data_IF_528972979664
#
_entry.id   IF_528972979664
#
_cell.length_a   1.000
_cell.length_b   1.000
_cell.length_c   1.000
_cell.angle_alpha   90.00
_cell.angle_beta   90.00
_cell.angle_gamma   90.00
#
_symmetry.space_group_name_H-M   'P 1'
#
loop_
_entity.id
_entity.type
_entity.pdbx_description
1 polymer ?
#
# COMPACT_ATOMS: atom_id res chain seq x y z
N UNK A 1 19.03 -16.90 48.19
CA UNK A 1 18.45 -17.91 46.98
C UNK A 1 17.17 -17.33 46.14
N UNK A 2 16.60 -16.50 46.60
CA UNK A 2 15.49 -15.92 45.36
C UNK A 2 15.98 -14.86 44.57
N UNK A 3 17.23 -14.30 44.49
CA UNK A 3 17.78 -13.32 43.54
C UNK A 3 18.20 -14.50 42.48
N UNK A 4 18.61 -15.59 42.98
CA UNK A 4 18.95 -16.58 41.78
C UNK A 4 17.90 -16.79 41.26
N UNK A 5 16.82 -17.63 41.64
CA UNK A 5 15.88 -18.09 40.94
C UNK A 5 15.06 -16.94 40.01
N UNK A 6 14.78 -15.63 40.63
CA UNK A 6 14.17 -14.77 39.74
C UNK A 6 15.49 -14.34 38.60
N UNK A 7 16.30 -14.46 38.42
CA UNK A 7 17.29 -14.34 37.57
C UNK A 7 17.07 -15.37 36.29
N UNK A 8 16.86 -16.49 37.20
CA UNK A 8 16.37 -17.46 35.97
C UNK A 8 15.33 -18.04 35.51
N UNK A 9 14.58 -17.53 35.96
CA UNK A 9 13.41 -17.22 35.52
C UNK A 9 13.55 -16.35 34.47
N UNK A 10 13.74 -14.92 34.73
CA UNK A 10 14.27 -13.76 33.57
C UNK A 10 14.73 -14.25 32.56
N UNK A 11 16.05 -14.93 32.40
CA UNK A 11 16.90 -15.44 31.63
C UNK A 11 15.74 -16.36 30.83
N UNK A 12 15.48 -17.18 31.69
CA UNK A 12 14.14 -18.33 30.66
C UNK A 12 13.43 -17.30 29.82
N UNK A 13 12.39 -16.92 30.34
CA UNK A 13 11.61 -15.78 29.69
C UNK A 13 12.12 -14.77 28.69
N UNK A 14 13.58 -14.52 28.72
CA UNK A 14 13.81 -14.15 27.59
C UNK A 14 14.30 -14.91 26.24
N UNK A 15 15.06 -16.00 26.43
CA UNK A 15 15.36 -17.14 25.76
C UNK A 15 14.30 -17.49 24.72
N UNK A 16 12.94 -17.11 25.78
CA UNK A 16 11.51 -18.39 25.50
C UNK A 16 11.03 -16.75 24.64
N UNK A 17 10.99 -15.56 24.61
CA UNK A 17 11.08 -14.97 23.67
C UNK A 17 11.31 -14.95 22.60
N UNK A 18 12.88 -15.22 22.97
CA UNK A 18 13.71 -15.03 21.59
C UNK A 18 13.44 -15.84 20.00
N UNK A 19 13.25 -17.17 20.79
CA UNK A 19 12.93 -18.36 20.41
C UNK A 19 11.65 -18.14 19.87
N UNK A 20 10.82 -17.74 20.17
CA UNK A 20 9.11 -17.07 19.66
C UNK A 20 9.35 -16.10 18.52
N UNK A 21 10.17 -15.82 18.76
CA UNK A 21 10.12 -14.23 17.91
C UNK A 21 11.02 -14.91 16.62
N UNK A 22 12.36 -15.39 16.68
CA UNK A 22 12.93 -16.11 15.52
C UNK A 22 11.47 -17.16 15.06
N UNK A 23 10.65 -17.54 15.55
CA UNK A 23 9.76 -18.56 14.53
C UNK A 23 8.86 -17.39 14.12
N UNK A 24 8.47 -16.06 14.30
CA UNK A 24 8.10 -15.62 13.36
C UNK A 24 8.87 -14.31 12.54
N UNK A 25 10.00 -14.32 12.28
CA UNK A 25 10.46 -13.48 11.32
C UNK A 25 11.59 -14.22 10.65
N UNK A 26 10.37 -15.69 10.66
CA UNK A 26 11.48 -16.32 9.45
C UNK A 26 10.84 -15.89 8.14
N UNK A 27 11.34 -16.20 6.64
CA UNK A 27 10.52 -15.98 5.46
C UNK A 27 8.74 -16.94 5.57
N UNK A 28 7.83 -16.36 5.07
CA UNK A 28 6.53 -16.55 5.14
C UNK A 28 5.97 -17.42 4.40
N UNK A 29 5.21 -18.16 4.77
CA UNK A 29 4.85 -19.15 3.40
C UNK A 29 3.12 -18.77 2.98
N UNK A 30 2.59 -19.91 2.53
CA UNK A 30 1.39 -19.55 1.70
C UNK A 30 0.26 -18.54 3.04
N UNK A 31 -0.62 -17.85 2.45
CA UNK A 31 -2.08 -17.04 3.40
C UNK A 31 -2.42 -17.93 4.69
N UNK A 32 -2.49 -19.13 4.59
CA UNK A 32 -3.17 -20.27 5.53
C UNK A 32 -1.99 -20.09 6.60
N UNK A 33 -0.70 -20.58 6.51
CA UNK A 33 0.48 -20.71 7.59
C UNK A 33 0.65 -19.76 8.46
N UNK A 34 0.44 -17.96 7.50
CA UNK A 34 0.84 -16.85 8.15
C UNK A 34 -0.37 -16.54 8.91
N UNK A 35 -1.65 -16.64 8.45
CA UNK A 35 -2.73 -16.82 9.38
C UNK A 35 -2.53 -17.56 10.89
N UNK A 36 -1.83 -18.69 10.83
CA UNK A 36 -1.46 -19.70 11.97
C UNK A 36 -0.61 -18.82 12.67
N UNK A 37 0.56 -18.27 11.81
CA UNK A 37 1.27 -17.21 12.74
C UNK A 37 1.53 -16.17 13.57
N UNK A 38 0.06 -15.05 12.38
CA UNK A 38 -0.30 -14.52 13.71
C UNK A 38 -1.92 -14.68 14.57
N UNK A 39 -2.61 -15.68 14.09
CA UNK A 39 -3.29 -16.52 15.49
C UNK A 39 -2.40 -16.61 16.69
N UNK A 40 -1.29 -17.47 16.10
CA UNK A 40 0.04 -17.81 17.55
C UNK A 40 0.55 -16.64 18.28
N UNK A 41 0.72 -16.02 17.45
CA UNK A 41 1.46 -14.32 18.19
C UNK A 41 0.54 -13.96 18.99
N UNK A 42 -1.15 -13.64 18.75
CA UNK A 42 -2.11 -13.13 19.23
C UNK A 42 -2.04 -13.76 20.66
N UNK A 43 -2.33 -14.89 20.11
CA UNK A 43 -2.66 -16.10 21.11
C UNK A 43 -1.64 -15.96 22.60
N UNK A 44 -0.39 -15.90 21.82
CA UNK A 44 1.29 -15.31 23.05
C UNK A 44 0.85 -14.21 23.98
N UNK A 45 1.05 -13.08 22.72
CA UNK A 45 0.73 -11.60 23.40
C UNK A 45 -0.42 -11.12 24.09
N UNK A 46 -0.89 -11.19 23.29
CA UNK A 46 -2.45 -10.69 23.79
C UNK A 46 -2.97 -11.54 25.32
N UNK A 47 -3.43 -13.09 24.72
CA UNK A 47 -4.07 -13.95 25.93
C UNK A 47 -3.23 -14.24 26.86
N UNK A 48 -2.30 -14.62 26.96
CA UNK A 48 -1.09 -14.79 27.39
C UNK A 48 -0.77 -13.36 28.30
N UNK A 49 -1.02 -12.05 28.22
CA UNK A 49 -0.85 -10.89 28.96
C UNK A 49 0.94 -11.12 29.11
N UNK A 50 1.25 -11.11 27.55
CA UNK A 50 2.83 -11.07 27.95
C UNK A 50 3.56 -10.17 28.25
N UNK A 51 3.24 -8.78 28.05
CA UNK A 51 4.17 -7.36 28.64
C UNK A 51 4.23 -7.63 30.15
N UNK A 52 2.43 -7.56 30.53
CA UNK A 52 2.42 -7.53 32.26
C UNK A 52 3.20 -8.88 32.33
N UNK A 53 3.26 -10.08 31.93
CA UNK A 53 4.06 -10.78 32.53
C UNK A 53 5.51 -10.18 32.97
N UNK A 54 6.21 -9.68 31.87
CA UNK A 54 7.27 -9.67 32.24
C UNK A 54 7.71 -8.42 32.85
N UNK A 55 6.60 -7.64 32.83
CA UNK A 55 6.63 -6.24 34.34
C UNK A 55 6.36 -7.26 35.81
N UNK A 56 5.76 -7.95 36.19
CA UNK A 56 5.72 -8.71 37.32
C UNK A 56 7.25 -9.29 37.40
N UNK A 57 7.76 -10.40 36.59
CA UNK A 57 9.03 -11.11 36.49
C UNK A 57 9.83 -9.77 37.19
N UNK A 58 9.91 -8.91 35.83
CA UNK A 58 11.32 -7.93 36.18
C UNK A 58 11.15 -6.93 37.65
N UNK A 59 9.55 -6.85 37.91
CA UNK A 59 9.62 -6.10 39.52
C UNK A 59 9.74 -7.06 40.94
N UNK A 60 9.71 -8.58 40.29
CA UNK A 60 10.24 -9.35 41.69
C UNK A 60 11.45 -9.38 41.42
N UNK A 61 12.37 -9.79 40.18
CA UNK A 61 13.64 -9.99 40.37
C UNK A 61 14.40 -8.13 40.72
N UNK A 62 13.74 -7.23 40.55
CA UNK A 62 13.97 -6.05 41.55
C UNK A 62 14.45 -5.81 42.87
N UNK A 63 12.87 -6.47 43.70
CA UNK A 63 13.21 -6.71 45.04
C UNK A 63 13.80 -7.32 45.55
N UNK A 64 13.96 -8.58 44.53
CA UNK A 64 15.25 -9.70 45.07
C UNK A 64 16.51 -9.24 44.58
N UNK A 65 16.69 -8.35 44.07
CA UNK A 65 18.07 -7.84 43.68
C UNK A 65 18.32 -6.85 44.79
N UNK A 66 17.70 -5.93 45.12
CA UNK A 66 17.71 -4.57 46.35
C UNK A 66 17.94 -5.79 47.36
N UNK A 67 17.31 -6.35 47.97
CA UNK A 67 17.66 -7.15 48.78
C UNK A 67 18.91 -8.46 48.98
N UNK A 68 19.42 -8.93 48.01
CA UNK A 68 20.59 -9.36 47.51
C UNK A 68 21.95 -8.44 47.70
N UNK A 69 21.78 -6.75 47.32
CA UNK A 69 22.75 -5.56 47.62
C UNK A 69 22.56 -5.33 49.37
N UNK A 70 21.46 -5.41 49.55
CA UNK A 70 21.45 -4.94 50.99
C UNK A 70 21.75 -5.64 52.04
N UNK A 71 22.26 -7.00 51.86
CA UNK A 71 22.37 -7.74 52.86
C UNK A 71 23.72 -7.87 53.67
N UNK A 72 24.05 -7.08 54.62
CA UNK A 72 24.61 -6.47 55.70
C UNK A 72 25.99 -7.30 55.65
N UNK A 73 26.87 -6.42 55.29
CA UNK A 73 28.55 -6.06 54.45
C UNK A 73 29.05 -5.74 56.12
N UNK A 74 29.34 -6.22 57.22
CA UNK A 74 30.23 -5.61 58.27
C UNK A 74 31.80 -5.31 58.23
N UNK A 75 32.29 -5.96 57.28
CA UNK A 75 33.73 -5.72 56.91
C UNK A 75 34.44 -5.30 55.98
N UNK A 76 35.73 -4.64 56.22
CA UNK A 76 36.78 -3.99 55.16
C UNK A 76 37.08 -5.48 54.38
N UNK A 77 37.29 -6.45 54.25
CA UNK A 77 37.43 -7.41 53.14
C UNK A 77 36.26 -7.89 52.57
N UNK A 78 35.00 -7.72 52.99
CA UNK A 78 34.06 -7.86 52.61
C UNK A 78 33.41 -6.87 51.61
N UNK A 79 34.06 -5.89 51.66
CA UNK A 79 33.55 -4.29 51.17
C UNK A 79 33.99 -4.18 49.44
N UNK A 80 35.28 -5.20 49.09
CA UNK A 80 35.73 -5.59 47.82
C UNK A 80 34.81 -6.11 47.27
N UNK A 81 34.19 -7.93 48.10
CA UNK A 81 33.00 -8.45 47.56
C UNK A 81 31.93 -8.10 47.13
N UNK A 82 31.30 -7.19 48.43
CA UNK A 82 30.36 -5.98 47.94
C UNK A 82 30.06 -5.37 46.51
N UNK A 83 31.44 -4.63 46.36
CA UNK A 83 31.45 -3.98 45.45
C UNK A 83 31.42 -4.57 44.11
N UNK A 84 31.62 -6.07 43.95
CA UNK A 84 31.73 -6.70 42.95
C UNK A 84 30.51 -7.12 42.74
N UNK A 85 29.82 -7.59 44.02
CA UNK A 85 28.29 -8.08 44.05
C UNK A 85 27.20 -6.81 43.17
N UNK A 86 27.49 -5.79 43.89
CA UNK A 86 26.88 -4.67 43.73
C UNK A 86 27.14 -4.28 42.33
N UNK A 87 28.02 -4.05 41.31
CA UNK A 87 28.34 -4.24 40.16
C UNK A 87 28.26 -5.48 39.32
N UNK A 88 27.92 -6.32 39.69
CA UNK A 88 27.51 -7.54 38.78
C UNK A 88 26.29 -7.54 38.81
N UNK A 89 24.97 -7.51 39.73
CA UNK A 89 23.96 -6.85 39.40
C UNK A 89 23.21 -5.88 39.08
N UNK A 90 24.19 -4.96 38.96
CA UNK A 90 23.32 -3.83 38.17
C UNK A 90 23.95 -3.82 37.01
N UNK A 91 25.02 -4.76 36.67
CA UNK A 91 25.14 -4.79 34.96
C UNK A 91 24.31 -5.98 34.37
N UNK A 92 24.01 -6.77 35.15
CA UNK A 92 22.90 -7.96 35.18
C UNK A 92 21.31 -7.36 34.59
N UNK A 93 21.20 -6.24 35.51
CA UNK A 93 19.84 -5.54 35.33
C UNK A 93 19.74 -4.80 34.29
N UNK A 94 20.57 -4.13 33.81
CA UNK A 94 21.44 -3.33 32.67
C UNK A 94 21.13 -4.20 31.73
N UNK A 95 21.86 -5.46 31.61
CA UNK A 95 21.46 -6.31 30.23
C UNK A 95 20.18 -6.60 30.09
N UNK A 96 19.64 -7.27 30.93
CA UNK A 96 17.81 -7.58 30.85
C UNK A 96 16.98 -6.23 30.25
N UNK A 97 17.30 -5.15 31.04
CA UNK A 97 16.61 -4.22 30.05
C UNK A 97 16.97 -3.96 28.57
N UNK A 98 18.09 -3.35 28.45
CA UNK A 98 18.43 -3.65 27.41
C UNK A 98 17.85 -5.02 26.19
N UNK A 99 18.26 -5.63 26.69
CA UNK A 99 17.77 -6.94 25.73
C UNK A 99 15.96 -7.07 25.58
N UNK A 100 15.45 -6.55 26.64
CA UNK A 100 14.15 -6.54 26.77
C UNK A 100 13.18 -5.14 25.98
N UNK A 101 14.17 -4.25 25.77
CA UNK A 101 14.08 -3.16 25.03
C UNK A 101 13.79 -3.27 23.21
N UNK A 102 14.79 -4.39 23.21
CA UNK A 102 15.13 -4.60 21.42
C UNK A 102 14.14 -5.48 21.35
N UNK A 103 14.01 -6.85 21.92
CA UNK A 103 12.78 -7.88 22.35
C UNK A 103 11.38 -7.40 22.08
N UNK A 104 10.84 -6.32 22.67
CA UNK A 104 9.67 -5.69 22.82
C UNK A 104 9.32 -4.93 21.58
N UNK A 105 10.35 -4.28 21.63
CA UNK A 105 10.07 -3.66 19.90
C UNK A 105 10.18 -4.51 18.68
N UNK A 106 10.54 -5.81 18.51
CA UNK A 106 10.66 -6.71 17.67
C UNK A 106 9.43 -7.45 17.79
N UNK A 107 9.31 -7.79 18.76
CA UNK A 107 7.74 -8.35 18.98
C UNK A 107 6.35 -7.58 18.69
N UNK A 108 6.26 -6.00 18.83
CA UNK A 108 5.53 -5.41 18.66
C UNK A 108 4.99 -4.82 16.88
N UNK A 109 6.47 -5.32 16.48
CA UNK A 109 6.49 -5.03 14.44
C UNK A 109 5.84 -6.30 14.24
N UNK A 110 6.07 -7.29 14.35
CA UNK A 110 5.74 -9.10 14.35
C UNK A 110 4.25 -8.62 13.57
N UNK A 111 3.01 -7.92 14.51
CA UNK A 111 2.12 -8.49 14.64
C UNK A 111 1.88 -7.69 13.14
N UNK A 112 2.12 -6.10 12.90
CA UNK A 112 2.01 -5.44 11.45
C UNK A 112 2.71 -5.95 10.20
N UNK A 113 4.03 -6.40 10.58
CA UNK A 113 4.07 -7.17 9.18
C UNK A 113 3.44 -8.55 9.09
N UNK A 114 2.86 -9.21 10.14
CA UNK A 114 1.77 -10.91 9.56
C UNK A 114 0.63 -9.94 8.71
N UNK A 115 0.13 -8.91 9.66
CA UNK A 115 -1.34 -8.32 8.93
C UNK A 115 -0.89 -7.88 7.56
N UNK A 116 0.25 -7.19 7.58
CA UNK A 116 0.30 -6.90 6.05
C UNK A 116 0.73 -7.41 4.88
N UNK A 117 1.43 -8.63 5.19
CA UNK A 117 1.17 -9.46 4.88
C UNK A 117 0.23 -10.41 4.49
N UNK A 118 -0.34 -10.28 4.96
CA UNK A 118 -1.88 -11.23 4.97
C UNK A 118 -3.01 -10.22 3.58
N UNK A 119 -2.89 -8.99 4.28
CA UNK A 119 -3.61 -8.21 3.54
C UNK A 119 -2.88 -8.06 2.09
N UNK A 120 -1.92 -8.51 1.63
CA UNK A 120 -1.30 -8.46 0.37
C UNK A 120 -1.76 -9.59 -0.53
N UNK A 121 -1.58 -10.93 0.43
CA UNK A 121 -2.24 -12.44 0.20
C UNK A 121 -3.77 -12.08 -0.38
N UNK A 122 -4.59 -11.51 0.03
CA UNK A 122 -6.00 -10.84 0.19
C UNK A 122 -5.90 -10.39 -0.59
N UNK A 123 -5.26 -9.01 -1.08
CA UNK A 123 -5.06 -8.55 -2.57
C UNK A 123 -4.94 -9.00 -3.61
N UNK A 124 -3.40 -9.89 -3.95
CA UNK A 124 -3.07 -10.65 -4.71
C UNK A 124 -4.30 -11.83 -5.26
N UNK A 125 -4.75 -12.30 -4.25
CA UNK A 125 -5.97 -13.43 -4.85
C UNK A 125 -6.96 -13.13 -5.22
N UNK A 126 -7.49 -12.03 -4.40
CA UNK A 126 -8.97 -11.02 -5.06
C UNK A 126 -8.60 -10.42 -5.90
N UNK A 127 -7.60 -9.76 -6.45
CA UNK A 127 -7.12 -9.31 -8.04
C UNK A 127 -7.20 -10.12 -9.17
N UNK A 128 -6.16 -11.17 -8.67
CA UNK A 128 -5.71 -12.15 -9.87
C UNK A 128 -7.23 -12.91 -10.23
N UNK A 129 -8.05 -13.19 -9.32
CA UNK A 129 -9.43 -13.82 -9.49
C UNK A 129 -10.16 -12.93 -10.48
N UNK A 130 -10.43 -12.03 -10.37
CA UNK A 130 -10.67 -10.68 -11.12
C UNK A 130 -10.34 -10.79 -12.21
N UNK A 131 -9.20 -10.66 -12.37
CA UNK A 131 -8.21 -10.76 -13.50
C UNK A 131 -8.84 -11.67 -14.92
N UNK A 132 -8.47 -13.09 -13.86
CA UNK A 132 -8.71 -13.94 -14.66
C UNK A 132 -10.22 -14.40 -15.14
N UNK A 133 -11.39 -13.83 -14.61
CA UNK A 133 -12.32 -13.82 -15.15
C UNK A 133 -12.41 -12.67 -16.25
N UNK A 134 -11.93 -11.37 -15.95
CA UNK A 134 -12.02 -10.40 -16.90
C UNK A 134 -11.28 -11.15 -17.96
N UNK A 135 -9.88 -11.58 -17.76
CA UNK A 135 -9.36 -12.21 -19.17
C UNK A 135 -10.03 -13.21 -20.10
N UNK A 136 -10.98 -13.54 -19.26
CA UNK A 136 -12.06 -14.76 -20.33
C UNK A 136 -13.11 -13.69 -21.01
N UNK A 137 -13.72 -13.05 -20.44
CA UNK A 137 -14.75 -12.03 -20.71
C UNK A 137 -14.31 -11.39 -21.89
N UNK A 138 -13.37 -10.76 -21.41
CA UNK A 138 -12.53 -9.98 -22.81
C UNK A 138 -12.00 -10.55 -24.34
N UNK A 139 -11.02 -11.77 -23.71
CA UNK A 139 -11.07 -13.06 -25.08
C UNK A 139 -12.36 -13.06 -25.72
N UNK A 140 -13.26 -13.33 -25.07
CA UNK A 140 -14.55 -13.47 -25.74
C UNK A 140 -14.99 -12.44 -26.39
N UNK A 141 -15.57 -11.16 -25.72
CA UNK A 141 -15.45 -9.80 -26.64
C UNK A 141 -14.80 -9.65 -27.43
N UNK A 142 -13.59 -10.08 -27.72
CA UNK A 142 -12.45 -9.91 -28.80
C UNK A 142 -13.17 -10.12 -29.94
N UNK A 143 -14.07 -11.31 -29.86
CA UNK A 143 -15.20 -12.53 -31.43
C UNK A 143 -16.01 -11.30 -31.19
N UNK A 144 -16.52 -10.42 -30.94
CA UNK A 144 -17.24 -9.85 -31.34
C UNK A 144 -17.58 -8.45 -32.54
N UNK A 145 -18.75 -7.91 -32.66
CA UNK A 145 -18.57 -6.83 -33.37
C UNK A 145 -17.91 -5.73 -32.45
N UNK A 146 -17.29 -4.28 -33.30
CA UNK A 146 -16.59 -3.52 -32.82
C UNK A 146 -17.66 -2.63 -31.55
N UNK A 147 -18.97 -2.06 -31.79
CA UNK A 147 -19.47 -1.79 -30.75
C UNK A 147 -19.61 -2.34 -29.91
N UNK A 148 -19.79 -3.75 -29.39
CA UNK A 148 -19.99 -4.35 -28.86
C UNK A 148 -18.03 -4.49 -27.56
N UNK A 149 -17.14 -4.16 -28.25
CA UNK A 149 -16.09 -4.19 -28.00
C UNK A 149 -15.84 -2.81 -26.71
N UNK A 150 -15.89 -1.73 -27.83
CA UNK A 150 -15.95 -0.51 -27.30
C UNK A 150 -16.63 -0.48 -25.92
N UNK A 151 -17.51 -1.05 -25.55
CA UNK A 151 -18.44 -0.60 -24.14
C UNK A 151 -18.33 -1.61 -23.88
N UNK A 152 -17.66 -3.32 -22.97
CA UNK A 152 -16.59 -3.82 -22.82
C UNK A 152 -15.56 -2.83 -22.30
N UNK A 153 -14.61 -2.59 -23.30
CA UNK A 153 -13.18 -1.83 -23.12
C UNK A 153 -13.05 -0.94 -22.51
N UNK A 154 -14.30 -0.11 -22.31
CA UNK A 154 -14.59 1.42 -21.78
C UNK A 154 -13.86 1.50 -20.24
N UNK A 155 -14.35 0.44 -19.35
CA UNK A 155 -13.26 0.13 -17.88
C UNK A 155 -12.37 -0.35 -18.10
N UNK A 156 -10.94 -0.22 -19.66
CA UNK A 156 -9.79 -0.78 -19.01
C UNK A 156 -8.55 0.14 -18.47
N UNK A 157 -9.01 1.25 -17.76
CA UNK A 157 -8.14 2.19 -17.10
C UNK A 157 -8.20 1.18 -15.83
N UNK A 158 -9.26 1.30 -15.30
CA UNK A 158 -9.68 0.40 -13.97
C UNK A 158 -8.86 -0.71 -13.94
N UNK A 159 -8.71 -2.09 -14.56
CA UNK A 159 -8.33 -3.17 -15.02
C UNK A 159 -7.02 -2.75 -15.51
N UNK A 160 -6.28 -1.74 -15.65
CA UNK A 160 -4.85 -1.19 -15.73
C UNK A 160 -4.47 -1.04 -14.38
N UNK A 161 -5.17 -0.55 -13.60
CA UNK A 161 -4.98 -0.40 -12.09
C UNK A 161 -5.05 -1.76 -11.26
N UNK A 162 -6.03 -2.46 -11.65
CA UNK A 162 -6.28 -3.66 -10.69
C UNK A 162 -4.91 -4.45 -11.43
N UNK A 163 -4.53 -4.43 -12.35
CA UNK A 163 -3.05 -5.59 -13.13
C UNK A 163 -1.60 -4.48 -12.04
N UNK A 164 -1.37 -3.28 -12.13
CA UNK A 164 -0.45 -2.82 -11.38
C UNK A 164 -0.36 -2.99 -10.23
N UNK A 165 -2.07 -3.08 -9.12
CA UNK A 165 -1.79 -3.52 -8.00
C UNK A 165 -1.55 -5.10 -8.11
N UNK A 166 -1.87 -5.79 -9.14
CA UNK A 166 -1.84 -7.25 -8.38
C UNK A 166 -0.70 -7.46 -8.49
N UNK A 167 0.72 -6.50 -9.58
CA UNK A 167 2.10 -7.26 -9.65
C UNK A 167 2.53 -6.23 -8.25
N UNK A 168 2.39 -5.56 -7.96
CA UNK A 168 2.57 -4.60 -6.37
C UNK A 168 2.76 -5.59 -5.15
N UNK A 169 1.54 -6.20 -5.06
CA UNK A 169 1.23 -7.18 -3.91
C UNK A 169 2.15 -8.49 -4.70
N UNK A 170 1.88 -8.51 -5.48
CA UNK A 170 2.90 -10.34 -6.18
C UNK A 170 4.33 -9.77 -5.76
N UNK A 171 5.11 -8.61 -5.64
CA UNK A 171 6.05 -8.48 -5.58
C UNK A 171 6.37 -8.62 -4.45
N UNK A 172 5.74 -7.72 -3.68
CA UNK A 172 5.90 -7.89 -1.99
C UNK A 172 5.76 -9.21 -1.22
N UNK A 173 4.68 -10.14 -1.69
CA UNK A 173 5.23 -11.52 -1.58
C UNK A 173 6.16 -12.13 -1.76
N UNK A 174 6.57 -12.09 -2.84
CA UNK A 174 7.77 -12.70 -3.06
C UNK A 174 9.17 -12.40 -2.87
N UNK A 175 8.94 -10.89 -2.01
CA UNK A 175 10.61 -10.40 -1.44
C UNK A 175 10.38 -10.81 -0.29
N UNK A 176 8.82 -11.08 0.33
CA UNK A 176 8.71 -11.36 2.21
C UNK A 176 8.30 -12.90 2.08
N UNK A 177 8.04 -14.12 1.10
CA UNK A 177 7.86 -15.29 1.49
C UNK A 177 9.05 -15.98 1.43
N UNK A 178 8.80 -17.54 1.57
CA UNK A 178 9.96 -18.60 1.11
C UNK A 178 10.08 -18.53 -0.21
N UNK A 179 11.19 -19.34 -0.18
CA UNK A 179 11.68 -19.54 -1.63
C UNK A 179 10.75 -20.54 -2.95
N UNK A 180 9.86 -21.58 -1.97
CA UNK A 180 9.17 -22.27 -2.81
C UNK A 180 7.60 -21.61 -3.23
N UNK A 181 7.15 -20.55 -2.28
CA UNK A 181 6.24 -19.68 -2.81
C UNK A 181 6.65 -18.69 -3.38
N UNK A 182 7.71 -18.24 -3.32
CA UNK A 182 8.25 -16.91 -4.55
C UNK A 182 8.46 -17.95 -5.72
N UNK A 183 8.67 -18.73 -5.96
CA UNK A 183 9.11 -19.43 -6.98
C UNK A 183 7.42 -19.53 -7.94
N UNK A 184 6.79 -20.17 -6.96
CA UNK A 184 5.27 -20.17 -7.66
C UNK A 184 4.45 -18.97 -7.39
N UNK A 185 4.34 -18.10 -7.10
CA UNK A 185 4.25 -16.91 -7.37
C UNK A 185 4.74 -16.07 -8.51
N UNK A 186 6.07 -16.16 -8.73
CA UNK A 186 6.81 -15.42 -9.79
C UNK A 186 6.06 -16.09 -11.17
N UNK A 187 5.82 -17.69 -11.19
CA UNK A 187 5.40 -18.02 -12.80
C UNK A 187 3.95 -17.82 -12.90
N UNK A 188 3.18 -17.74 -11.62
CA UNK A 188 2.01 -17.08 -11.80
C UNK A 188 1.79 -16.22 -12.18
N UNK A 189 2.33 -14.52 -11.71
CA UNK A 189 2.56 -13.46 -12.24
C UNK A 189 2.84 -13.10 -13.85
N UNK A 190 3.93 -14.58 -14.06
CA UNK A 190 4.65 -14.13 -15.81
C UNK A 190 3.73 -14.48 -16.41
N UNK A 191 2.85 -15.72 -16.03
CA UNK A 191 1.75 -15.99 -17.20
C UNK A 191 1.03 -15.12 -17.50
N UNK A 192 0.11 -14.78 -16.13
CA UNK A 192 -0.84 -13.55 -15.88
C UNK A 192 -0.62 -12.16 -16.90
N UNK A 193 1.00 -11.83 -16.97
CA UNK A 193 1.59 -10.51 -17.27
C UNK A 193 1.61 -10.70 -18.95
N UNK A 194 2.48 -11.99 -18.71
CA UNK A 194 2.09 -12.62 -20.40
C UNK A 194 0.65 -12.61 -21.16
N UNK A 195 -0.08 -12.52 -20.53
CA UNK A 195 -1.87 -12.93 -20.87
C UNK A 195 -2.12 -11.22 -21.12
N UNK A 196 -1.92 -10.69 -20.00
CA UNK A 196 -2.31 -9.09 -19.87
C UNK A 196 -1.69 -8.50 -20.94
N UNK A 197 -0.26 -8.71 -21.58
CA UNK A 197 0.28 -7.83 -22.54
C UNK A 197 -0.57 -8.67 -23.91
N UNK A 198 -0.69 -9.44 -24.04
CA UNK A 198 -1.17 -10.19 -25.47
C UNK A 198 -2.68 -9.79 -25.93
N UNK A 199 -3.67 -9.36 -25.11
CA UNK A 199 -4.81 -8.82 -24.56
C UNK A 199 -4.43 -7.44 -25.08
N UNK A 200 -3.62 -6.56 -24.31
CA UNK A 200 -3.38 -5.80 -23.91
C UNK A 200 -3.12 -4.96 -25.58
N UNK A 201 -2.31 -5.44 -26.06
CA UNK A 201 -1.60 -5.27 -27.79
C UNK A 201 -3.10 -5.14 -28.40
N UNK A 202 -4.54 -5.60 -28.23
CA UNK A 202 -5.23 -5.62 -29.01
C UNK A 202 -6.36 -4.72 -28.65
N UNK A 203 -6.13 -4.34 -27.38
CA UNK A 203 -7.75 -3.38 -26.41
C UNK A 203 -6.84 -2.36 -26.27
N UNK A 204 -5.53 -1.96 -26.60
CA UNK A 204 -4.89 -0.28 -26.03
C UNK A 204 -5.65 0.76 -27.00
N UNK A 205 -5.68 0.51 -27.87
CA UNK A 205 -6.73 1.42 -28.44
C UNK A 205 -8.26 2.08 -27.91
N UNK A 206 -8.45 1.16 -26.79
CA UNK A 206 -10.13 1.26 -26.09
C UNK A 206 -9.23 1.94 -24.93
N UNK A 207 -7.73 2.02 -24.11
CA UNK A 207 -7.69 2.77 -23.41
C UNK A 207 -7.88 4.49 -23.57
N UNK A 208 -7.74 5.11 -24.67
CA UNK A 208 -7.62 6.31 -25.12
C UNK A 208 -9.39 6.40 -25.40
N UNK A 209 -10.52 5.95 -25.64
CA UNK A 209 -11.69 6.23 -26.59
C UNK A 209 -12.04 6.79 -25.84
N UNK A 210 -12.39 6.81 -24.00
CA UNK A 210 -12.90 8.37 -23.62
C UNK A 210 -12.60 9.15 -23.78
N UNK A 211 -11.69 9.91 -24.05
CA UNK A 211 -10.84 10.80 -24.33
C UNK A 211 -10.76 11.40 -25.68
N UNK A 212 -10.73 10.48 -26.72
CA UNK A 212 -11.21 10.47 -28.77
C UNK A 212 -12.84 10.95 -28.44
N UNK A 213 -13.40 10.16 -28.15
CA UNK A 213 -15.11 10.52 -27.56
C UNK A 213 -15.26 11.49 -27.04
N UNK A 214 -14.74 12.31 -26.20
CA UNK A 214 -14.93 13.75 -25.40
C UNK A 214 -14.25 14.18 -26.49
N UNK A 215 -12.92 14.45 -27.37
CA UNK A 215 -12.65 15.59 -28.17
C UNK A 215 -13.74 15.44 -29.80
N UNK A 216 -13.93 14.54 -29.95
CA UNK A 216 -15.11 14.25 -30.87
C UNK A 216 -16.18 14.87 -30.57
N UNK A 217 -16.71 14.70 -29.72
CA UNK A 217 -17.94 15.31 -29.09
C UNK A 217 -17.80 17.10 -28.83
N UNK A 218 -16.52 17.56 -28.73
CA UNK A 218 -16.46 19.07 -28.16
C UNK A 218 -15.71 19.81 -29.56
N UNK A 219 -15.37 18.88 -30.36
CA UNK A 219 -14.93 19.14 -32.12
C UNK A 219 -16.22 19.59 -32.84
N UNK A 220 -17.20 18.69 -32.81
CA UNK A 220 -18.28 18.69 -33.48
C UNK A 220 -19.53 20.10 -32.60
N UNK A 221 -19.18 20.35 -31.43
CA UNK A 221 -19.94 21.49 -30.42
C UNK A 221 -19.05 22.78 -31.61
N UNK A 222 -17.92 22.62 -31.65
CA UNK A 222 -17.25 24.10 -31.77
C UNK A 222 -17.22 24.16 -33.73
N UNK A 223 -17.54 23.42 -33.85
CA UNK A 223 -17.72 23.28 -35.86
C UNK A 223 -19.54 23.51 -35.55
N UNK A 224 -20.46 23.38 -34.94
CA UNK A 224 -21.91 24.04 -34.73
C UNK A 224 -21.90 25.78 -34.12
N UNK A 225 -21.07 25.46 -33.20
CA UNK A 225 -20.80 27.33 -32.94
C UNK A 225 -20.15 28.21 -33.88
N UNK A 226 -19.10 27.56 -35.05
CA UNK A 226 -18.60 28.17 -35.82
C UNK A 226 -19.73 28.32 -36.85
N UNK A 227 -20.49 27.58 -37.44
CA UNK A 227 -21.38 27.52 -38.64
C UNK A 227 -22.70 28.35 -38.22
N UNK A 228 -22.80 28.64 -36.95
CA UNK A 228 -24.09 29.15 -36.02
C UNK A 228 -23.14 31.09 -36.11
N UNK A 229 -22.06 31.06 -36.30
CA UNK A 229 -21.09 32.41 -36.44
C UNK A 229 -21.18 32.72 -37.68
N UNK A 230 -21.03 31.52 -38.77
CA UNK A 230 -21.03 32.29 -40.39
C UNK A 230 -21.84 32.43 -40.62
N UNK A 231 -23.26 31.50 -40.40
CA UNK A 231 -24.62 32.33 -40.67
C UNK A 231 -25.31 33.31 -40.18
N UNK A 232 -24.34 33.59 -38.99
CA UNK A 232 -25.24 35.12 -38.38
C UNK A 232 -24.30 36.26 -38.79
N UNK A 233 -23.10 36.44 -39.22
CA UNK A 233 -22.54 36.85 -40.30
C UNK A 233 -22.83 37.32 -41.10
N UNK A 234 -22.98 36.42 -42.33
CA UNK A 234 -23.62 36.62 -43.70
C UNK A 234 -24.91 37.07 -43.18
N UNK A 235 -25.71 36.53 -42.65
CA UNK A 235 -27.21 37.27 -42.54
C UNK A 235 -27.04 38.94 -42.54
N UNK A 236 -25.84 39.30 -41.37
CA UNK A 236 -25.48 40.63 -41.22
C UNK A 236 -24.79 41.79 -42.48
N UNK A 237 -24.37 40.78 -43.16
CA UNK A 237 -23.53 41.08 -44.40
C UNK A 237 -24.10 41.52 -45.35
N UNK A 238 -25.67 40.82 -45.68
CA UNK A 238 -26.59 40.69 -46.49
C UNK A 238 -27.80 41.56 -46.11
N UNK A 239 -27.78 42.62 -45.03
CA UNK A 239 -28.47 43.59 -44.76
C UNK A 239 -27.83 44.74 -45.18
N UNK A 240 -29.18 45.27 -45.97
CA UNK A 240 -28.53 46.55 -46.78
C UNK A 240 -27.99 47.67 -45.78
N UNK A 241 -27.01 48.36 -45.98
CA UNK A 241 -26.53 49.14 -45.27
C UNK A 241 -27.48 50.79 -45.66
N UNK A 242 -28.35 51.22 -45.34
CA UNK A 242 -29.19 52.51 -45.03
C UNK A 242 -28.43 53.72 -44.46
N UNK A 243 -27.73 54.16 -45.42
CA UNK A 243 -26.49 55.37 -46.12
C UNK A 243 -27.38 56.42 -45.29
N UNK A 244 -26.42 56.36 -43.75
CA UNK A 244 -26.52 58.08 -42.83
C UNK A 244 -25.09 57.85 -42.23
N UNK A 245 -24.90 58.37 -42.37
CA UNK A 245 -23.29 58.72 -41.50
C UNK A 245 -23.14 58.16 -40.43
N UNK A 246 -24.51 57.70 -39.14
CA UNK A 246 -24.00 57.44 -37.74
C UNK A 246 -24.15 55.83 -37.83
N UNK A 247 -24.82 55.23 -39.01
CA UNK A 247 -25.08 53.59 -39.42
C UNK A 247 -23.70 53.16 -39.34
N UNK A 248 -22.72 53.55 -40.74
CA UNK A 248 -21.54 53.00 -41.18
C UNK A 248 -20.54 53.56 -40.06
N UNK A 249 -20.83 54.34 -39.38
CA UNK A 249 -19.43 54.11 -37.86
C UNK A 249 -20.16 53.03 -36.93
N UNK A 250 -21.12 52.73 -36.52
CA UNK A 250 -21.92 52.11 -35.98
C UNK A 250 -21.42 50.36 -36.33
N UNK A 251 -21.68 50.14 -37.79
CA UNK A 251 -21.39 48.86 -38.18
C UNK A 251 -20.16 48.88 -38.12
N UNK A 252 -18.95 49.66 -38.54
CA UNK A 252 -17.87 49.34 -38.48
C UNK A 252 -16.88 49.12 -37.12
N UNK A 253 -17.83 49.51 -36.21
CA UNK A 253 -17.25 49.54 -34.63
C UNK A 253 -17.65 47.87 -34.32
N UNK A 254 -18.73 47.45 -34.86
CA UNK A 254 -19.29 46.29 -34.61
C UNK A 254 -18.65 44.72 -34.76
N UNK A 255 -17.78 45.30 -36.44
CA UNK A 255 -17.09 44.41 -37.19
C UNK A 255 -15.75 44.47 -36.34
N UNK A 256 -14.93 45.61 -36.07
CA UNK A 256 -13.46 45.73 -35.05
C UNK A 256 -14.08 44.31 -33.62
N UNK A 257 -15.43 45.04 -33.01
CA UNK A 257 -15.50 43.69 -31.62
C UNK A 257 -15.30 42.57 -31.97
N UNK A 258 -15.88 41.72 -33.14
CA UNK A 258 -16.14 40.51 -33.53
C UNK A 258 -14.61 40.13 -33.79
N UNK A 259 -13.67 40.91 -34.81
CA UNK A 259 -12.30 40.85 -35.30
C UNK A 259 -11.55 40.40 -33.97
N UNK A 260 -11.65 41.40 -32.75
CA UNK A 260 -11.13 40.99 -32.05
C UNK A 260 -11.56 39.79 -31.25
N UNK A 261 -12.61 39.33 -31.45
CA UNK A 261 -13.32 37.80 -30.44
C UNK A 261 -13.04 37.12 -31.44
N UNK A 262 -12.81 37.05 -32.55
CA UNK A 262 -12.28 35.70 -33.38
C UNK A 262 -10.44 35.63 -32.77
N UNK A 263 -9.85 36.78 -32.83
CA UNK A 263 -8.67 36.25 -32.29
C UNK A 263 -8.65 35.68 -31.58
N UNK A 264 -9.58 36.24 -30.46
CA UNK A 264 -9.36 35.37 -28.34
C UNK A 264 -9.72 34.09 -29.06
N UNK A 265 -10.60 33.49 -30.00
CA UNK A 265 -11.09 31.96 -30.14
C UNK A 265 -10.01 31.26 -30.64
N UNK A 266 -8.83 31.93 -31.19
CA UNK A 266 -8.05 30.84 -32.29
C UNK A 266 -6.76 31.14 -31.43
N UNK A 267 -6.29 31.31 -30.41
CA UNK A 267 -5.25 31.20 -29.27
C UNK A 267 -5.88 30.18 -28.17
#
# INVERSE_FOLDING_TARGET
>A
MEFLENKYHMQGFLILTESKLKSWIIKYGRQESVAVMLHNYISFVEKQHFFENYEALFQSLKLSAEAFVNADSSGYAERRSEWMRVRWVRRFMREVVAQWRSLSMEVRSVRSMLEEVLSNWERYSSTVASLQAWFEDAEAALSQPENTKREFFRDLSHWMDQHAAMNDAGNFLIETCDETVSLDLKQQLLLLNGRWRDLFLKVQQYAHADELEKWRKDHLKAVLALKELLDTAEVKLNVPVQISFLNVRAFLQDVEVRKARTVRIAQ
#
